data_IF_275169024168
#
_entry.id   IF_275169024168
#
_cell.length_a   1.000
_cell.length_b   1.000
_cell.length_c   1.000
_cell.angle_alpha   90.00
_cell.angle_beta   90.00
_cell.angle_gamma   90.00
#
_symmetry.space_group_name_H-M   'P 1'
#
loop_
_entity.id
_entity.type
_entity.pdbx_description
1 polymer ?
#
# COMPACT_ATOMS: atom_id res chain seq x y z
N UNK A 1 -17.99 0.21 -27.18
CA UNK A 1 -16.98 -0.76 -26.59
C UNK A 1 -15.73 -0.75 -27.02
N UNK A 2 -15.46 0.58 -27.59
CA UNK A 2 -14.07 1.01 -27.82
C UNK A 2 -13.38 1.53 -26.49
N UNK A 3 -14.40 2.47 -25.45
CA UNK A 3 -14.29 2.88 -24.26
C UNK A 3 -13.52 1.80 -22.98
N UNK A 4 -13.80 0.84 -22.95
CA UNK A 4 -14.32 -0.38 -22.26
C UNK A 4 -12.48 -1.29 -22.66
N UNK A 5 -12.36 -1.54 -23.55
CA UNK A 5 -10.64 -1.82 -24.15
C UNK A 5 -9.47 -1.06 -23.76
N UNK A 6 -10.08 0.14 -24.24
CA UNK A 6 -8.70 1.40 -23.59
C UNK A 6 -8.66 1.04 -22.15
N UNK A 7 -9.86 1.38 -21.57
CA UNK A 7 -10.14 1.07 -19.98
C UNK A 7 -8.79 -0.05 -19.23
N UNK A 8 -8.94 -1.26 -20.09
CA UNK A 8 -8.64 -2.18 -19.51
C UNK A 8 -7.31 -2.33 -19.44
N UNK A 9 -6.63 -1.50 -21.13
CA UNK A 9 -5.47 -1.63 -21.49
C UNK A 9 -4.05 -0.55 -20.94
N UNK A 10 -5.27 0.60 -20.04
CA UNK A 10 -4.52 1.19 -18.97
C UNK A 10 -4.34 0.54 -17.56
N UNK A 11 -5.60 -0.49 -17.60
CA UNK A 11 -5.41 -0.96 -16.11
C UNK A 11 -4.45 -1.59 -15.88
N UNK A 12 -4.04 -2.95 -17.43
CA UNK A 12 -2.94 -3.82 -17.39
C UNK A 12 -1.82 -3.01 -17.63
N UNK A 13 -1.46 -2.12 -18.26
CA UNK A 13 -0.28 -1.36 -18.31
C UNK A 13 0.34 -0.61 -16.85
N UNK A 14 -0.57 0.14 -16.29
CA UNK A 14 -0.40 0.50 -14.60
C UNK A 14 -0.01 -0.59 -13.73
N UNK A 15 -0.82 -1.82 -14.05
CA UNK A 15 -0.64 -3.15 -13.12
C UNK A 15 0.83 -3.57 -13.29
N UNK A 16 1.02 -3.85 -14.57
CA UNK A 16 2.38 -3.97 -15.11
C UNK A 16 3.55 -3.62 -13.99
N UNK A 17 3.40 -2.13 -14.64
CA UNK A 17 4.28 -0.81 -13.76
C UNK A 17 4.40 -1.25 -12.59
N UNK A 18 3.53 -1.36 -11.86
CA UNK A 18 3.17 -1.19 -10.38
C UNK A 18 3.82 -3.24 -10.31
N UNK A 19 3.98 -3.96 -10.84
CA UNK A 19 4.41 -5.23 -10.27
C UNK A 19 6.06 -5.10 -10.67
N UNK A 20 6.28 -4.67 -11.63
CA UNK A 20 7.74 -4.12 -12.15
C UNK A 20 8.54 -3.17 -11.27
N UNK A 21 7.67 -2.34 -10.69
CA UNK A 21 8.52 -1.59 -9.41
C UNK A 21 8.26 -2.58 -7.91
N UNK A 22 7.42 -3.46 -7.83
CA UNK A 22 7.73 -4.07 -6.54
C UNK A 22 8.82 -5.39 -6.78
N UNK A 23 8.90 -6.02 -8.21
CA UNK A 23 10.22 -6.58 -8.66
C UNK A 23 11.25 -6.31 -8.06
N UNK A 24 11.44 -4.80 -8.86
CA UNK A 24 12.76 -4.26 -8.66
C UNK A 24 12.91 -3.85 -6.93
N UNK A 25 11.80 -3.37 -6.12
CA UNK A 25 12.16 -3.38 -4.61
C UNK A 25 12.14 -4.37 -4.01
N UNK A 26 11.92 -5.41 -4.51
CA UNK A 26 12.30 -6.87 -3.86
C UNK A 26 13.77 -7.15 -4.50
N UNK A 27 13.77 -7.44 -5.19
CA UNK A 27 15.82 -6.91 -5.75
C UNK A 27 16.80 -6.01 -4.84
N UNK A 28 16.22 -5.44 -4.96
CA UNK A 28 17.28 -4.00 -4.35
C UNK A 28 17.12 -4.54 -2.78
N UNK A 29 16.20 -4.93 -1.75
CA UNK A 29 15.85 -5.40 -0.92
C UNK A 29 16.82 -6.44 -0.21
N UNK A 30 16.58 -7.32 -1.23
CA UNK A 30 17.71 -8.44 -0.87
C UNK A 30 19.14 -7.98 -1.31
N UNK A 31 19.50 -7.26 -1.95
CA UNK A 31 20.96 -6.39 -2.15
C UNK A 31 21.42 -6.00 -0.85
N UNK A 32 20.26 -5.25 -0.25
CA UNK A 32 20.80 -4.70 1.20
C UNK A 32 20.96 -5.32 2.05
N UNK A 33 20.44 -7.00 1.76
CA UNK A 33 20.48 -7.86 3.46
C UNK A 33 19.75 -7.61 3.87
N UNK A 34 18.27 -7.89 2.95
CA UNK A 34 16.92 -7.99 3.49
C UNK A 34 16.29 -7.36 4.86
N UNK A 35 16.59 -5.83 5.04
CA UNK A 35 16.42 -4.86 6.86
C UNK A 35 15.33 -4.18 6.34
N UNK A 36 14.63 -4.09 4.79
CA UNK A 36 13.64 -3.23 4.38
C UNK A 36 12.72 -4.18 3.56
N UNK A 37 11.64 -4.74 3.79
CA UNK A 37 10.49 -5.11 3.03
C UNK A 37 10.68 -4.67 1.85
N UNK A 38 10.60 -5.58 0.74
CA UNK A 38 10.85 -5.10 -0.82
C UNK A 38 9.52 -4.12 -1.23
N UNK A 39 8.13 -4.62 -0.97
CA UNK A 39 6.98 -4.01 -0.96
C UNK A 39 7.37 -2.20 -0.29
N UNK A 40 7.85 -1.76 0.60
CA UNK A 40 8.84 -0.84 1.29
C UNK A 40 8.91 0.12 -0.07
N UNK A 41 10.68 -0.16 -0.54
CA UNK A 41 11.40 -0.17 -1.49
C UNK A 41 11.04 0.03 -3.04
N UNK A 42 9.87 -0.71 -3.33
CA UNK A 42 8.81 -0.61 -4.65
C UNK A 42 8.17 0.54 -4.88
N UNK A 43 7.21 0.74 -3.38
CA UNK A 43 6.56 1.87 -3.31
C UNK A 43 7.45 3.09 -3.68
N UNK A 44 8.66 3.12 -2.93
CA UNK A 44 9.23 4.47 -2.83
C UNK A 44 9.95 4.37 -4.27
N UNK A 45 9.83 3.80 -4.87
CA UNK A 45 10.74 3.46 -6.46
C UNK A 45 9.51 3.91 -7.55
N UNK A 46 8.26 3.26 -7.17
CA UNK A 46 7.21 4.09 -7.94
C UNK A 46 7.07 5.20 -7.60
N UNK A 47 6.95 5.82 -6.29
CA UNK A 47 6.91 7.44 -5.57
C UNK A 47 7.92 8.28 -6.19
N UNK A 48 9.24 7.42 -6.71
CA UNK A 48 10.03 8.81 -7.35
C UNK A 48 9.99 8.73 -8.49
N UNK A 49 9.49 7.76 -9.24
CA UNK A 49 9.17 7.50 -10.95
C UNK A 49 8.15 8.24 -11.21
N UNK A 50 6.45 8.64 -10.15
CA UNK A 50 5.75 9.63 -10.30
C UNK A 50 6.29 11.24 -9.98
N UNK A 51 6.72 11.18 -8.82
CA UNK A 51 8.03 12.58 -8.77
C UNK A 51 8.52 12.87 -9.76
N UNK A 52 9.48 12.07 -10.60
CA UNK A 52 10.06 12.08 -11.69
C UNK A 52 9.40 12.48 -13.08
N UNK A 53 8.03 12.72 -13.12
CA UNK A 53 7.54 12.43 -14.09
C UNK A 53 7.39 11.28 -15.20
N UNK A 54 8.66 10.18 -15.08
CA UNK A 54 9.07 9.24 -15.95
C UNK A 54 7.90 8.44 -16.06
N UNK A 55 7.06 8.26 -15.41
CA UNK A 55 5.03 7.89 -15.66
C UNK A 55 3.83 8.52 -15.55
N UNK A 56 3.51 8.78 -16.25
CA UNK A 56 2.16 9.77 -15.77
C UNK A 56 0.92 8.89 -14.70
N UNK A 57 0.83 9.85 -14.01
CA UNK A 57 -0.38 9.38 -13.06
C UNK A 57 -1.67 9.20 -13.16
N UNK A 58 -1.83 9.45 -14.39
CA UNK A 58 -3.42 9.61 -15.20
C UNK A 58 -3.20 7.49 -15.65
N UNK A 59 -2.19 7.09 -16.05
CA UNK A 59 -1.88 6.05 -16.25
C UNK A 59 -2.00 4.73 -15.56
N UNK A 60 -1.23 5.23 -14.21
CA UNK A 60 -1.40 4.16 -12.90
C UNK A 60 -2.83 4.37 -11.93
N UNK A 61 -3.42 5.37 -12.03
CA UNK A 61 -4.48 5.56 -11.58
C UNK A 61 -5.85 4.97 -11.63
N UNK A 62 -5.85 4.19 -12.90
CA UNK A 62 -7.13 2.98 -12.87
C UNK A 62 -6.84 1.99 -12.02
N UNK A 63 -4.67 1.41 -12.73
CA UNK A 63 -4.60 0.30 -11.86
C UNK A 63 -4.82 0.28 -10.16
N UNK A 64 -4.29 1.98 -9.89
CA UNK A 64 -4.56 1.35 -8.38
C UNK A 64 -5.70 1.70 -7.95
N UNK A 65 -6.48 2.16 -8.43
CA UNK A 65 -8.15 2.68 -8.04
C UNK A 65 -8.60 0.90 -8.24
N UNK A 66 -8.63 -0.03 -8.94
CA UNK A 66 -8.85 -1.60 -8.87
C UNK A 66 -8.24 -2.18 -7.76
N UNK A 67 -6.82 -1.55 -7.67
CA UNK A 67 -6.26 -2.60 -6.43
C UNK A 67 -6.86 -2.20 -4.98
N UNK A 68 -7.02 -0.97 -4.71
CA UNK A 68 -7.60 -0.12 -3.81
C UNK A 68 -8.93 -1.26 -3.56
N UNK A 69 -10.12 -1.40 -4.83
CA UNK A 69 -11.47 -1.80 -4.46
C UNK A 69 -10.84 -3.07 -3.93
N UNK A 70 -9.84 -4.12 -4.90
CA UNK A 70 -10.07 -5.25 -4.27
C UNK A 70 -9.20 -5.54 -3.23
N UNK A 71 -8.51 -4.36 -2.12
CA UNK A 71 -7.95 -4.58 -1.03
C UNK A 71 -9.01 -4.90 -0.19
N UNK A 72 -10.52 -4.57 -0.33
CA UNK A 72 -11.65 -5.16 0.53
C UNK A 72 -11.74 -6.92 0.87
N UNK A 73 -11.85 -7.39 -0.97
CA UNK A 73 -11.40 -9.21 -1.03
C UNK A 73 -10.68 -9.35 -0.01
N UNK A 74 -9.28 -8.74 -0.31
CA UNK A 74 -8.31 -9.22 1.00
C UNK A 74 -8.40 -9.16 1.91
N UNK A 75 -9.49 -8.74 2.82
CA UNK A 75 -9.58 -8.61 3.95
C UNK A 75 -10.47 -9.68 5.07
N UNK A 76 -10.92 -10.36 3.46
CA UNK A 76 -11.89 -11.55 4.03
C UNK A 76 -11.27 -12.78 4.67
N UNK A 77 -10.16 -13.41 3.97
CA UNK A 77 -9.45 -14.38 4.18
C UNK A 77 -8.80 -14.39 5.68
N UNK A 78 -8.22 -12.86 5.73
CA UNK A 78 -8.02 -12.50 7.09
C UNK A 78 -8.33 -12.52 8.20
N UNK A 79 -9.82 -11.83 8.04
CA UNK A 79 -10.82 -12.11 8.82
C UNK A 79 -11.21 -13.45 9.19
N UNK A 80 -11.53 -14.85 8.42
CA UNK A 80 -11.87 -15.80 8.78
C UNK A 80 -10.58 -16.37 9.28
N UNK A 81 -9.18 -16.33 9.42
CA UNK A 81 -7.83 -16.63 9.90
C UNK A 81 -8.04 -16.25 11.40
N UNK A 82 -8.44 -14.72 11.49
CA UNK A 82 -9.01 -14.42 12.89
C UNK A 82 -9.50 -15.13 14.02
N UNK A 83 -10.46 -15.34 12.90
CA UNK A 83 -11.92 -16.07 13.80
C UNK A 83 -11.48 -17.67 14.02
N UNK A 84 -10.61 -18.47 13.39
CA UNK A 84 -9.73 -19.56 13.43
C UNK A 84 -8.91 -19.51 14.44
N UNK A 85 -7.79 -18.14 15.12
CA UNK A 85 -6.84 -18.32 16.06
C UNK A 85 -7.64 -17.55 17.22
N UNK A 86 -8.90 -17.63 17.18
CA UNK A 86 -9.78 -16.84 18.38
C UNK A 86 -8.74 -17.13 20.11
N UNK A 87 -8.10 -18.28 20.09
CA UNK A 87 -7.65 -18.67 21.78
C UNK A 87 -6.61 -17.88 21.35
N UNK A 88 -5.79 -17.83 20.56
CA UNK A 88 -4.56 -16.43 20.78
C UNK A 88 -4.78 -15.15 20.70
N UNK A 89 -6.15 -14.73 20.23
CA UNK A 89 -6.56 -13.04 20.27
C UNK A 89 -7.14 -12.86 22.19
N UNK A 90 -7.75 -14.52 22.26
CA UNK A 90 -8.16 -13.83 23.86
C UNK A 90 -7.14 -13.81 25.02
N UNK A 91 -5.99 -14.55 24.47
CA UNK A 91 -5.02 -15.15 25.61
C UNK A 91 -4.34 -13.28 25.43
N UNK A 92 -4.08 -12.50 24.39
CA UNK A 92 -3.30 -11.71 23.74
C UNK A 92 -4.29 -10.34 24.43
N UNK A 93 -5.29 -10.14 24.40
CA UNK A 93 -6.45 -9.65 24.06
C UNK A 93 -5.85 -8.13 24.65
N UNK A 94 -5.81 -7.56 25.13
CA UNK A 94 -5.54 -6.49 26.57
C UNK A 94 -3.88 -6.11 25.89
N UNK A 95 -2.90 -6.88 25.42
CA UNK A 95 -1.74 -6.56 24.05
C UNK A 95 -2.07 -5.93 22.79
N UNK A 96 -3.26 -6.68 22.17
CA UNK A 96 -4.20 -6.24 20.87
C UNK A 96 -4.18 -4.91 21.19
N UNK A 97 -5.22 -4.65 22.00
CA UNK A 97 -6.29 -3.39 22.27
C UNK A 97 -5.17 -2.36 22.63
N UNK A 98 -4.49 -1.97 23.40
CA UNK A 98 -3.46 -1.05 24.04
C UNK A 98 -2.59 -0.65 22.99
N UNK A 99 -1.69 -1.88 22.20
CA UNK A 99 -1.02 -1.80 20.81
C UNK A 99 -1.55 -0.84 19.94
N UNK A 100 -2.73 -1.24 20.01
CA UNK A 100 -3.57 -0.99 18.45
C UNK A 100 -4.10 0.31 18.47
N UNK A 101 -4.68 0.60 20.11
CA UNK A 101 -4.91 2.00 20.54
C UNK A 101 -4.16 3.27 20.42
N UNK A 102 -2.70 2.85 20.94
CA UNK A 102 -1.58 3.86 21.20
C UNK A 102 -1.20 4.07 19.48
N UNK A 103 -1.08 3.11 18.71
CA UNK A 103 -0.53 3.09 17.37
C UNK A 103 -1.16 3.62 16.53
N UNK A 104 -2.43 4.13 16.82
CA UNK A 104 -3.53 4.56 15.74
C UNK A 104 -3.69 6.26 16.29
N UNK A 105 -3.54 6.46 17.85
CA UNK A 105 -3.17 7.58 18.30
C UNK A 105 -2.40 7.97 17.57
N UNK A 106 -0.72 7.13 17.30
CA UNK A 106 0.62 8.75 16.69
C UNK A 106 0.41 8.13 15.46
N UNK A 107 -0.43 7.58 14.68
CA UNK A 107 -0.21 7.88 13.23
C UNK A 107 -1.11 8.58 13.03
N UNK A 108 -2.21 8.87 13.50
CA UNK A 108 -2.98 10.19 13.46
C UNK A 108 -2.62 11.34 14.08
N UNK A 109 -1.51 11.66 15.16
CA UNK A 109 -0.65 12.54 15.11
C UNK A 109 0.43 12.89 14.33
N UNK A 110 0.82 11.65 14.21
CA UNK A 110 2.32 12.22 13.00
C UNK A 110 1.50 12.73 11.80
N UNK A 111 0.05 12.04 10.87
CA UNK A 111 -0.26 12.56 9.82
C UNK A 111 -0.70 13.45 9.97
N UNK A 112 -1.42 14.33 10.91
CA UNK A 112 -2.22 15.36 11.16
C UNK A 112 -0.85 16.49 11.37
N UNK A 113 0.55 16.22 12.02
CA UNK A 113 1.35 17.33 12.11
C UNK A 113 1.99 17.44 10.85
N UNK A 114 2.47 16.39 10.21
CA UNK A 114 2.80 16.48 8.70
C UNK A 114 2.00 17.05 7.69
N UNK A 115 0.71 16.94 7.53
CA UNK A 115 -0.32 17.92 7.07
C UNK A 115 -0.41 19.45 7.37
N UNK A 116 -0.59 19.21 8.41
CA UNK A 116 -0.65 20.90 8.78
C UNK A 116 0.68 21.57 8.51
N UNK A 117 1.50 20.89 8.56
CA UNK A 117 3.22 21.27 8.22
C UNK A 117 3.17 21.85 6.82
N UNK A 118 2.61 20.91 5.68
CA UNK A 118 2.24 20.68 4.16
C UNK A 118 1.14 22.05 4.01
N UNK A 119 0.44 22.01 4.38
CA UNK A 119 -0.56 23.31 4.67
C UNK A 119 -0.20 24.41 4.31
N UNK A 120 0.95 24.82 5.90
CA UNK A 120 0.78 25.48 5.94
C UNK A 120 2.04 26.49 4.85
N UNK A 121 2.31 25.56 3.85
CA UNK A 121 3.99 26.73 3.12
C UNK A 121 2.88 26.99 1.77
N UNK A 122 1.45 26.69 1.94
CA UNK A 122 0.74 26.66 0.22
C UNK A 122 -0.30 27.83 0.46
#
# INVERSE_FOLDING_TARGET
MHSAYSYLCHVLAGLFYILFCWALGNGVSLLIGGYLPGSIVGMILLFASLCLHIVDAEMIRPAARFLLGAMALFFIPYGVGLIVSYEVLLDNFWAIVISGGVSTMLVLVCVGRVFQKLNKKV
#
